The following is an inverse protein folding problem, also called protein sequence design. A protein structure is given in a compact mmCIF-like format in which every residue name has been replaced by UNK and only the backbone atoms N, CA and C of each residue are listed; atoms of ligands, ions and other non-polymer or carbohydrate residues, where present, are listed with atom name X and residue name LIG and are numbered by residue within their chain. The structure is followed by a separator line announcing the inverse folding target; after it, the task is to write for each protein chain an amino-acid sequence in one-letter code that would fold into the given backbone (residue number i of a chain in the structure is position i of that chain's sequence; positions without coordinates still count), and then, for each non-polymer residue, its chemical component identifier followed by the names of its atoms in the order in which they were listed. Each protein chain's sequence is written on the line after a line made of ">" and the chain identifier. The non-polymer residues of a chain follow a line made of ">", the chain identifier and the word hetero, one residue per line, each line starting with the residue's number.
data_IF_045490956018
#
_entry.id   IF_045490956018
#
_cell.length_a   1.000
_cell.length_b   1.000
_cell.length_c   1.000
_cell.angle_alpha   90.00
_cell.angle_beta   90.00
_cell.angle_gamma   90.00
#
_symmetry.space_group_name_H-M   'P 1'
#
loop_
_entity.id
_entity.type
_entity.pdbx_description
1 polymer ?
#
# COMPACT_ATOMS: atom_id res chain seq x y z
N UNK A 1 -26.67 -17.28 5.36
CA UNK A 1 -26.71 -16.81 5.07
C UNK A 1 -26.99 -16.53 4.32
N UNK A 2 -26.73 -16.75 4.87
CA UNK A 2 -26.31 -16.02 4.97
C UNK A 2 -26.37 -15.45 4.33
N UNK A 3 -25.24 -15.47 4.63
CA UNK A 3 -25.51 -15.35 4.22
C UNK A 3 -24.97 -14.85 4.60
N UNK A 4 -24.43 -14.92 4.90
CA UNK A 4 -24.64 -14.11 4.57
C UNK A 4 -23.49 -14.34 4.39
N UNK A 5 -23.32 -14.03 4.49
CA UNK A 5 -23.29 -13.22 4.10
C UNK A 5 -23.07 -13.26 4.23
N UNK A 6 -22.23 -13.53 4.17
CA UNK A 6 -22.61 -12.52 4.48
C UNK A 6 -21.94 -12.35 4.86
N UNK A 7 -21.35 -12.55 4.68
CA UNK A 7 -21.68 -11.45 4.98
C UNK A 7 -21.25 -11.22 4.89
N UNK A 8 -20.93 -10.99 5.62
CA UNK A 8 -21.11 -10.53 5.90
C UNK A 8 -20.89 -10.25 5.87
N UNK A 9 -20.01 -10.66 6.40
CA UNK A 9 -20.51 -10.12 6.68
C UNK A 9 -20.22 -9.75 6.57
N UNK A 10 -19.64 -9.68 6.75
CA UNK A 10 -19.61 -9.08 7.29
C UNK A 10 -19.55 -9.12 7.15
N UNK A 11 -18.71 -9.44 7.35
CA UNK A 11 -18.71 -8.11 8.02
C UNK A 11 -18.44 -7.81 8.36
N UNK A 12 -18.25 -8.26 8.28
CA UNK A 12 -18.78 -7.53 8.97
C UNK A 12 -18.78 -6.99 8.74
N UNK A 13 -18.42 -6.90 9.65
CA UNK A 13 -19.06 -6.13 9.53
C UNK A 13 -20.06 -6.00 9.62
N UNK A 14 -19.41 -6.19 9.78
CA UNK A 14 -20.23 -6.28 9.71
C UNK A 14 -21.65 -6.53 9.74
N UNK A 15 -21.15 -6.49 10.71
CA UNK A 15 -22.38 -6.71 11.33
C UNK A 15 -22.29 -6.81 10.89
N UNK A 16 -22.40 -6.71 11.46
CA UNK A 16 -23.04 -6.64 12.10
C UNK A 16 -23.24 -6.42 12.46
N UNK A 17 -23.59 -6.72 12.84
CA UNK A 17 -23.69 -6.21 13.23
C UNK A 17 -23.73 -6.91 14.12
N UNK A 18 -24.30 -6.56 14.35
CA UNK A 18 -24.11 -6.17 14.74
C UNK A 18 -24.51 -6.47 15.69
N UNK A 19 -24.20 -6.69 15.56
CA UNK A 19 -24.40 -6.04 16.74
C UNK A 19 -23.88 -6.35 17.12
N UNK A 20 -24.53 -6.52 17.72
CA UNK A 20 -23.86 -5.80 18.21
C UNK A 20 -23.40 -5.57 18.73
N UNK A 21 -23.03 -5.61 19.13
CA UNK A 21 -22.82 -5.04 19.51
C UNK A 21 -21.92 -4.53 19.47
N UNK A 22 -21.96 -4.96 20.05
CA UNK A 22 -20.86 -4.26 20.04
C UNK A 22 -20.18 -3.85 20.10
N UNK A 23 -19.75 -3.85 20.07
CA UNK A 23 -19.29 -3.33 19.60
C UNK A 23 -18.54 -1.95 19.91
N UNK A 24 -18.31 -2.08 19.87
CA UNK A 24 -17.37 -1.02 19.87
C UNK A 24 -16.49 -0.96 20.38
N UNK A 25 -16.06 -1.16 21.08
CA UNK A 25 -14.64 -0.73 21.93
C UNK A 25 -13.68 -1.69 21.28
N UNK A 26 -14.12 -2.68 20.05
CA UNK A 26 -13.30 -2.85 19.18
C UNK A 26 -12.01 -2.05 18.56
N UNK A 27 -13.11 -0.62 18.11
CA UNK A 27 -12.16 0.28 17.73
C UNK A 27 -10.88 1.10 18.11
N UNK A 28 -11.05 1.05 19.13
CA UNK A 28 -9.96 0.92 20.17
C UNK A 28 -8.98 0.50 19.67
N UNK A 29 -9.13 -1.15 19.49
CA UNK A 29 -7.99 -2.11 18.80
C UNK A 29 -7.32 -2.05 17.57
N UNK A 30 -8.13 -1.27 16.79
CA UNK A 30 -7.36 -1.07 15.71
C UNK A 30 -5.74 -0.82 15.09
N UNK A 31 -5.43 -2.02 14.58
CA UNK A 31 -3.71 -1.56 14.24
C UNK A 31 -3.67 -0.53 13.18
N UNK A 32 -2.55 -0.19 13.99
CA UNK A 32 -2.17 1.25 12.76
C UNK A 32 -2.03 0.39 11.44
N UNK A 33 -1.99 1.97 10.26
CA UNK A 33 -2.00 1.77 9.21
C UNK A 33 -0.43 2.02 8.77
N UNK A 34 0.85 1.64 7.46
CA UNK A 34 1.57 2.73 7.55
C UNK A 34 1.48 3.03 6.19
N UNK A 35 1.93 4.08 5.36
CA UNK A 35 2.34 4.52 4.47
C UNK A 35 3.85 4.05 3.87
N UNK A 36 3.57 3.50 2.29
CA UNK A 36 4.69 3.03 1.97
C UNK A 36 4.97 4.31 1.15
N UNK A 37 6.09 4.31 0.70
CA UNK A 37 6.64 6.02 0.05
C UNK A 37 7.94 5.02 -0.91
N UNK A 38 8.02 5.86 -1.71
CA UNK A 38 8.88 5.74 -2.94
C UNK A 38 9.84 6.76 -2.75
N UNK A 39 10.80 6.88 -2.89
CA UNK A 39 11.64 7.96 -2.78
C UNK A 39 12.42 8.08 -4.31
N UNK A 40 12.87 9.13 -4.53
CA UNK A 40 13.50 9.73 -5.71
C UNK A 40 14.89 9.65 -5.54
N UNK A 41 15.77 9.20 -6.62
CA UNK A 41 17.45 8.81 -6.66
C UNK A 41 17.39 9.09 -8.60
N UNK A 42 19.06 9.58 -8.57
CA UNK A 42 19.28 10.35 -9.98
C UNK A 42 19.55 9.25 -10.95
N UNK A 43 19.44 7.55 -10.49
CA UNK A 43 20.29 6.59 -11.19
C UNK A 43 19.31 5.55 -11.55
N UNK A 44 17.73 5.72 -10.93
CA UNK A 44 16.87 4.42 -11.67
C UNK A 44 15.85 5.00 -12.77
N UNK A 45 15.96 4.35 -13.65
CA UNK A 45 15.35 5.01 -14.69
C UNK A 45 13.28 5.42 -14.40
N UNK A 46 12.57 6.38 -14.55
CA UNK A 46 11.60 6.39 -14.60
C UNK A 46 10.58 5.54 -14.92
N UNK A 47 11.22 4.79 -16.82
CA UNK A 47 10.21 3.80 -16.57
C UNK A 47 10.02 2.22 -16.02
N UNK A 48 11.21 2.37 -15.29
CA UNK A 48 11.57 1.44 -13.78
C UNK A 48 10.30 1.56 -12.78
N UNK A 49 10.44 2.95 -12.53
CA UNK A 49 9.69 3.41 -11.12
C UNK A 49 7.91 2.76 -12.04
N UNK A 50 7.90 3.64 -13.29
CA UNK A 50 6.65 3.14 -13.61
C UNK A 50 6.30 1.63 -13.49
N UNK A 51 6.94 1.02 -13.69
CA UNK A 51 6.88 -0.26 -13.63
C UNK A 51 6.56 -1.29 -12.57
N UNK A 52 7.35 -0.30 -11.60
CA UNK A 52 7.37 -1.14 -10.11
C UNK A 52 5.67 -0.83 -9.68
N UNK A 53 5.43 0.80 -9.86
CA UNK A 53 4.27 0.75 -9.36
C UNK A 53 3.03 0.04 -10.38
N UNK A 54 3.44 -0.14 -11.32
CA UNK A 54 2.15 -0.90 -12.52
C UNK A 54 2.41 -2.52 -11.05
N UNK A 55 3.06 -3.18 -11.25
CA UNK A 55 3.85 -4.42 -10.95
C UNK A 55 3.01 -5.01 -9.31
N UNK A 56 3.94 -4.21 -8.63
CA UNK A 56 3.71 -3.98 -7.22
C UNK A 56 2.38 -3.74 -6.19
N UNK A 57 1.96 -2.59 -7.02
CA UNK A 57 0.53 -1.60 -6.28
C UNK A 57 -0.43 -1.69 -7.47
N UNK A 58 -0.57 -2.51 -8.51
CA UNK A 58 -1.43 -2.65 -9.27
C UNK A 58 -2.09 -1.09 -9.78
N UNK A 59 -1.16 -0.08 -9.82
CA UNK A 59 -1.24 0.99 -10.55
C UNK A 59 -1.99 0.63 -12.01
N UNK A 60 -2.87 1.43 -12.47
CA UNK A 60 -2.98 1.80 -14.09
C UNK A 60 -1.60 2.58 -14.54
N UNK A 61 -1.02 2.34 -15.93
CA UNK A 61 -0.03 3.04 -16.37
C UNK A 61 -0.06 4.68 -16.37
N UNK A 62 -1.34 5.03 -15.87
CA UNK A 62 -1.73 6.78 -16.47
C UNK A 62 -1.31 6.95 -14.50
N UNK A 63 -1.85 6.11 -13.96
CA UNK A 63 -1.67 6.73 -12.51
C UNK A 63 -0.16 6.31 -11.67
N UNK A 64 0.37 5.55 -12.65
CA UNK A 64 1.87 5.07 -12.32
C UNK A 64 2.92 6.23 -12.69
N UNK A 65 2.56 6.09 -13.85
CA UNK A 65 3.07 7.82 -14.52
C UNK A 65 2.93 8.80 -13.73
N UNK A 66 1.83 9.36 -13.32
CA UNK A 66 1.26 10.27 -12.45
C UNK A 66 2.29 10.57 -11.24
N UNK A 67 2.38 9.17 -10.60
CA UNK A 67 3.11 8.92 -9.06
C UNK A 67 4.46 9.57 -9.25
N UNK A 68 4.92 8.77 -10.48
CA UNK A 68 6.49 8.80 -10.84
C UNK A 68 6.90 10.12 -10.68
N UNK A 69 6.05 10.74 -11.64
CA UNK A 69 6.18 12.48 -11.95
C UNK A 69 6.61 13.19 -10.63
N UNK A 70 5.24 12.90 -9.50
CA UNK A 70 5.42 13.48 -8.16
C UNK A 70 6.68 13.31 -7.68
N UNK A 71 7.58 12.04 -7.28
CA UNK A 71 8.52 11.38 -7.06
C UNK A 71 9.65 12.46 -7.29
N UNK A 72 9.58 12.44 -8.55
CA UNK A 72 10.50 13.11 -9.73
C UNK A 72 10.48 14.60 -9.35
N UNK A 73 9.23 15.62 -8.62
CA UNK A 73 9.24 16.35 -8.89
C UNK A 73 9.24 17.59 -6.96
N UNK A 74 8.45 16.10 -6.60
CA UNK A 74 9.21 16.27 -4.81
C UNK A 74 9.39 15.76 -3.80
N UNK A 75 10.66 14.40 -4.87
CA UNK A 75 11.35 13.83 -4.04
C UNK A 75 11.05 12.32 -3.34
N UNK A 76 9.74 12.66 -3.34
CA UNK A 76 9.07 11.11 -2.78
C UNK A 76 7.27 11.11 -2.86
N UNK A 77 6.89 10.14 -2.81
CA UNK A 77 5.44 9.84 -3.18
C UNK A 77 4.86 9.05 -2.37
N UNK A 78 3.88 9.01 -1.49
CA UNK A 78 3.04 7.84 -1.17
C UNK A 78 2.22 7.09 -2.17
N UNK A 79 2.71 5.81 -2.18
CA UNK A 79 2.01 4.67 -3.49
C UNK A 79 0.88 3.88 -2.51
N UNK A 80 1.12 3.67 -1.36
CA UNK A 80 -0.18 3.35 -0.82
C UNK A 80 -0.12 3.13 1.18
N UNK A 81 -1.19 2.65 1.21
CA UNK A 81 -1.46 2.51 2.62
C UNK A 81 -1.71 1.40 3.44
N UNK A 82 -1.42 0.52 4.03
CA UNK A 82 -1.02 -0.74 3.95
C UNK A 82 -1.10 -1.00 5.68
N UNK A 83 -1.93 -2.26 6.14
CA UNK A 83 -1.31 -2.86 7.62
C UNK A 83 0.07 -3.12 7.39
N UNK A 84 0.86 -3.35 8.98
CA UNK A 84 2.28 -3.11 8.74
C UNK A 84 2.68 -4.26 8.03
N UNK A 85 2.28 -5.61 8.24
CA UNK A 85 2.68 -6.95 7.62
C UNK A 85 2.95 -6.29 6.05
N UNK A 86 1.90 -6.06 5.42
CA UNK A 86 1.81 -6.15 3.96
C UNK A 86 2.85 -5.15 3.34
N UNK A 87 2.49 -4.15 4.43
CA UNK A 87 3.77 -2.44 4.17
C UNK A 87 5.22 -3.24 3.43
N UNK A 88 5.72 -4.01 4.95
CA UNK A 88 6.79 -4.49 4.87
C UNK A 88 7.08 -5.47 3.43
N UNK A 89 6.19 -5.93 3.32
CA UNK A 89 6.67 -7.06 2.47
C UNK A 89 6.30 -6.26 1.04
N UNK A 90 6.02 -4.94 0.84
CA UNK A 90 5.29 -4.18 -0.14
C UNK A 90 6.86 -3.86 -0.67
N UNK A 91 7.61 -3.17 0.45
CA UNK A 91 8.99 -2.47 0.86
C UNK A 91 10.09 -3.51 0.15
N UNK A 92 9.79 -4.63 0.99
CA UNK A 92 11.27 -5.68 0.45
C UNK A 92 10.78 -5.89 -0.62
N UNK A 93 9.63 -6.28 -1.53
CA UNK A 93 9.45 -6.82 -2.83
C UNK A 93 9.90 -5.59 -3.99
N UNK A 94 9.31 -4.56 -3.31
CA UNK A 94 10.25 -3.54 -4.69
C UNK A 94 11.62 -3.32 -4.34
N UNK A 95 12.24 -3.40 -3.20
CA UNK A 95 13.91 -2.99 -3.09
C UNK A 95 14.35 -4.43 -3.90
N UNK A 96 14.31 -5.03 -3.31
CA UNK A 96 14.97 -6.86 -3.86
C UNK A 96 14.98 -6.82 -5.63
N UNK A 97 13.28 -6.24 -6.24
CA UNK A 97 13.40 -6.20 -6.98
C UNK A 97 14.58 -4.99 -7.92
N UNK A 98 14.37 -4.03 -6.88
CA UNK A 98 15.23 -3.21 -7.67
C UNK A 98 16.37 -3.25 -7.51
N UNK A 99 16.96 -4.00 -6.53
CA UNK A 99 18.73 -4.53 -6.69
C UNK A 99 18.83 -5.14 -8.01
N UNK A 100 17.85 -6.63 -8.15
CA UNK A 100 18.56 -7.64 -9.11
C UNK A 100 18.40 -6.63 -9.95
N UNK A 101 17.76 -5.75 -10.62
CA UNK A 101 17.85 -5.00 -12.01
C UNK A 101 19.18 -3.88 -11.82
N UNK A 102 19.74 -4.04 -10.33
CA UNK A 102 21.23 -3.30 -10.20
C UNK A 102 20.20 -1.75 -10.41
N UNK A 103 19.58 -1.17 -9.83
CA UNK A 103 18.99 0.31 -9.63
C UNK A 103 18.44 0.71 -8.08
N UNK A 104 19.19 1.42 -7.90
CA UNK A 104 19.07 2.00 -6.25
C UNK A 104 17.66 2.71 -5.76
N UNK A 105 16.69 2.48 -6.36
CA UNK A 105 15.98 3.04 -5.86
C UNK A 105 14.90 2.68 -4.35
N UNK A 106 14.93 3.54 -4.08
CA UNK A 106 14.20 3.67 -2.52
C UNK A 106 12.99 3.27 -2.16
N UNK A 107 12.51 2.84 -1.32
CA UNK A 107 11.04 2.28 -1.05
C UNK A 107 11.33 2.50 0.83
N UNK A 108 10.46 2.86 1.23
CA UNK A 108 10.27 2.87 3.26
C UNK A 108 8.75 3.47 3.34
N UNK A 109 8.75 2.93 4.64
CA UNK A 109 7.41 2.95 5.19
C UNK A 109 7.33 3.65 6.11
N UNK A 110 6.12 4.37 7.09
CA UNK A 110 6.58 4.93 8.03
C UNK A 110 4.41 4.76 8.40
N UNK A 111 4.53 4.79 9.97
CA UNK A 111 3.41 4.61 10.56
C UNK A 111 2.51 5.97 10.37
N UNK A 112 1.50 6.10 9.39
CA UNK A 112 0.36 6.97 9.20
C UNK A 112 0.15 7.80 10.28
#
# INVERSE_FOLDING_TARGET
>A
MITRPFHMSDDPDDIGESDLAVKPRSKSKRPPLYKVMILNDDYTPMEFVVHVLERFFGMSSAQALEIMLTVHKKGLAVVGVFSHEIAETKVTQVMDFARRHEHPLQCTMEKE
#
